data_IF_829691195709
#
_entry.id   IF_829691195709
#
_cell.length_a   1.000
_cell.length_b   1.000
_cell.length_c   1.000
_cell.angle_alpha   90.00
_cell.angle_beta   90.00
_cell.angle_gamma   90.00
#
_symmetry.space_group_name_H-M   'P 1'
#
loop_
_entity.id
_entity.type
_entity.pdbx_description
1 polymer ?
#
# COMPACT_ATOMS: atom_id res chain seq x y z
N UNK A 1 11.26 3.01 -6.02
CA UNK A 1 11.01 4.31 -6.42
C UNK A 1 9.93 5.13 -6.12
N UNK A 2 9.41 6.06 -4.85
CA UNK A 2 7.78 6.34 -4.98
C UNK A 2 8.01 7.84 -5.24
N UNK A 3 7.64 7.31 -6.27
CA UNK A 3 7.60 9.04 -7.27
C UNK A 3 6.42 8.86 -8.15
N UNK A 4 5.55 9.84 -8.51
CA UNK A 4 4.15 9.75 -9.76
C UNK A 4 4.98 9.10 -11.02
N UNK A 5 3.95 8.79 -11.94
CA UNK A 5 4.19 8.58 -13.11
C UNK A 5 5.45 7.88 -13.65
N UNK A 6 6.47 7.39 -12.34
CA UNK A 6 7.39 6.58 -12.75
C UNK A 6 6.93 5.26 -13.50
N UNK A 7 8.14 4.96 -14.67
CA UNK A 7 7.48 3.34 -15.31
C UNK A 7 8.96 2.46 -15.33
N UNK A 8 8.94 1.15 -14.92
CA UNK A 8 9.89 0.36 -15.12
C UNK A 8 9.58 -0.29 -16.24
N UNK A 9 10.64 -0.45 -16.97
CA UNK A 9 10.58 -1.43 -17.83
C UNK A 9 11.91 -2.47 -17.65
N UNK A 10 11.23 -3.66 -17.98
CA UNK A 10 12.46 -4.70 -17.50
C UNK A 10 12.63 -5.65 -18.62
N UNK A 11 13.36 -6.07 -19.39
CA UNK A 11 14.10 -6.66 -20.82
C UNK A 11 14.86 -7.71 -20.76
N UNK A 12 14.93 -8.48 -19.81
CA UNK A 12 15.91 -9.69 -19.40
C UNK A 12 17.14 -9.62 -20.28
N UNK A 13 16.06 -10.44 -21.22
CA UNK A 13 16.55 -10.89 -22.80
C UNK A 13 17.33 -9.85 -23.54
N UNK A 14 17.10 -8.72 -23.36
CA UNK A 14 18.13 -7.42 -24.11
C UNK A 14 19.52 -7.93 -24.95
N UNK A 15 20.14 -7.71 -26.03
CA UNK A 15 20.99 -7.63 -26.23
C UNK A 15 21.96 -6.97 -26.21
N UNK A 16 21.45 -5.65 -25.51
CA UNK A 16 22.70 -4.77 -24.82
C UNK A 16 22.53 -5.04 -23.07
N UNK A 17 23.18 -4.79 -22.21
CA UNK A 17 23.57 -4.61 -20.68
C UNK A 17 22.18 -3.93 -20.48
N UNK A 18 22.73 -2.35 -20.33
CA UNK A 18 22.03 -1.08 -20.33
C UNK A 18 20.16 -1.31 -20.45
N UNK A 19 19.97 -2.13 -21.71
CA UNK A 19 18.42 -2.01 -22.04
C UNK A 19 17.96 -3.44 -21.50
N UNK A 20 18.31 -3.96 -20.20
CA UNK A 20 17.76 -5.35 -19.59
C UNK A 20 16.87 -4.23 -18.60
N UNK A 21 17.29 -3.47 -17.90
CA UNK A 21 16.33 -2.62 -16.75
C UNK A 21 16.25 -1.03 -16.81
N UNK A 22 15.45 -0.59 -17.22
CA UNK A 22 15.59 1.13 -17.66
C UNK A 22 14.25 1.69 -16.85
N UNK A 23 14.25 2.69 -16.24
CA UNK A 23 13.88 3.16 -14.97
C UNK A 23 13.48 4.86 -16.19
N UNK A 24 12.04 5.04 -15.81
CA UNK A 24 11.69 5.90 -16.41
C UNK A 24 10.80 7.32 -15.81
N UNK A 25 11.31 8.40 -15.80
CA UNK A 25 11.03 9.24 -14.53
C UNK A 25 10.38 10.88 -15.52
N UNK A 26 9.14 11.08 -14.67
CA UNK A 26 8.89 12.26 -14.42
C UNK A 26 10.16 13.28 -14.11
N UNK A 27 11.00 14.03 -15.72
CA UNK A 27 11.96 15.29 -16.01
C UNK A 27 11.28 16.27 -14.34
N UNK A 28 12.55 16.98 -13.99
CA UNK A 28 12.48 17.41 -12.97
C UNK A 28 13.11 18.89 -13.41
N UNK A 29 13.02 19.80 -12.58
CA UNK A 29 13.88 20.91 -12.98
C UNK A 29 13.73 22.21 -11.15
N UNK A 30 14.98 22.89 -10.99
CA UNK A 30 14.37 24.16 -10.04
C UNK A 30 12.78 24.84 -10.06
N UNK A 31 12.72 25.18 -11.22
CA UNK A 31 11.25 25.41 -11.18
C UNK A 31 10.30 24.59 -10.54
N UNK A 32 10.35 23.28 -11.10
CA UNK A 32 8.92 22.25 -10.51
C UNK A 32 9.25 22.05 -9.30
N UNK A 33 10.68 22.33 -9.09
CA UNK A 33 10.83 21.73 -7.59
C UNK A 33 10.21 22.79 -6.63
N UNK A 34 9.98 23.72 -6.81
CA UNK A 34 9.42 25.23 -6.27
C UNK A 34 7.91 24.97 -5.84
N UNK A 35 7.24 24.16 -6.72
CA UNK A 35 5.87 23.92 -6.47
C UNK A 35 5.46 22.73 -6.31
N UNK A 36 6.15 21.10 -7.01
CA UNK A 36 5.55 20.38 -6.53
C UNK A 36 6.96 19.89 -5.16
N UNK A 37 7.95 20.05 -4.71
CA UNK A 37 8.64 19.87 -3.80
C UNK A 37 10.06 19.00 -5.10
N UNK A 38 10.91 18.67 -4.83
CA UNK A 38 12.25 18.16 -5.07
C UNK A 38 11.55 16.61 -5.81
N UNK A 39 11.94 16.48 -6.69
CA UNK A 39 11.55 15.36 -7.52
C UNK A 39 12.96 14.39 -8.27
N UNK A 40 12.69 13.09 -7.79
CA UNK A 40 14.61 12.54 -8.17
C UNK A 40 15.04 12.43 -9.14
N UNK A 41 16.52 13.39 -9.42
CA UNK A 41 17.30 13.11 -10.41
C UNK A 41 18.06 11.98 -10.88
N UNK A 42 18.42 11.51 -12.02
CA UNK A 42 18.48 10.81 -12.68
C UNK A 42 19.64 10.19 -11.62
N UNK A 43 20.89 10.94 -11.19
CA UNK A 43 21.81 10.42 -10.04
C UNK A 43 21.55 9.65 -9.17
N UNK A 44 20.45 10.14 -8.91
CA UNK A 44 19.17 10.29 -6.96
C UNK A 44 18.95 8.89 -7.04
N UNK A 45 18.02 8.44 -8.45
CA UNK A 45 17.16 7.75 -8.69
C UNK A 45 17.86 6.52 -8.78
N UNK A 46 19.21 6.07 -9.40
CA UNK A 46 19.93 5.29 -9.38
C UNK A 46 20.58 4.74 -8.27
N UNK A 47 21.23 5.88 -7.05
CA UNK A 47 21.03 5.53 -5.87
C UNK A 47 20.14 4.84 -4.63
N UNK A 48 18.96 4.70 -4.87
CA UNK A 48 17.92 4.56 -4.62
C UNK A 48 16.95 3.32 -5.05
N UNK A 49 17.00 3.18 -6.41
CA UNK A 49 16.86 1.73 -7.04
C UNK A 49 18.10 0.80 -7.45
N UNK A 50 19.36 1.20 -7.87
CA UNK A 50 20.37 0.48 -8.02
C UNK A 50 19.92 -0.03 -9.42
N UNK A 51 19.10 0.84 -10.27
CA UNK A 51 19.25 0.53 -11.80
C UNK A 51 19.82 2.13 -12.53
N UNK A 52 21.03 1.36 -13.55
CA UNK A 52 21.92 2.52 -13.38
C UNK A 52 21.39 3.01 -14.90
N UNK A 53 20.56 2.37 -15.71
CA UNK A 53 20.11 3.23 -17.17
C UNK A 53 18.44 3.72 -16.11
N UNK A 54 18.29 5.41 -16.19
CA UNK A 54 17.54 6.31 -15.55
C UNK A 54 17.38 6.84 -17.21
N UNK A 55 15.58 6.91 -17.56
CA UNK A 55 15.59 8.06 -18.39
C UNK A 55 14.51 9.23 -18.56
N UNK A 56 14.39 9.89 -19.06
CA UNK A 56 13.29 10.88 -18.41
C UNK A 56 11.90 10.45 -19.51
N UNK A 57 11.01 10.46 -18.99
CA UNK A 57 9.30 9.66 -18.73
C UNK A 57 8.96 10.27 -20.57
N UNK A 58 9.56 11.34 -20.96
CA UNK A 58 9.09 12.00 -22.44
C UNK A 58 10.15 10.74 -23.29
N UNK A 59 10.84 9.77 -22.89
CA UNK A 59 11.96 9.11 -23.56
C UNK A 59 11.32 7.78 -24.18
N UNK A 60 10.33 7.79 -23.17
CA UNK A 60 9.60 6.17 -22.81
C UNK A 60 9.20 5.79 -24.36
N UNK A 61 8.05 6.01 -25.15
CA UNK A 61 7.47 5.79 -26.11
C UNK A 61 8.57 5.39 -27.44
N UNK A 62 9.56 6.17 -27.75
CA UNK A 62 10.75 6.10 -28.70
C UNK A 62 11.82 4.39 -27.89
N UNK A 63 11.97 4.68 -26.62
CA UNK A 63 12.39 3.53 -26.17
C UNK A 63 12.03 2.25 -26.00
N UNK A 64 10.35 1.87 -25.74
CA UNK A 64 9.52 1.01 -25.94
C UNK A 64 9.46 0.66 -27.53
N UNK A 65 8.86 1.59 -28.61
CA UNK A 65 9.16 1.03 -29.56
C UNK A 65 10.59 0.28 -30.09
N UNK A 66 12.11 1.06 -29.62
CA UNK A 66 12.71 0.11 -30.29
C UNK A 66 13.25 -1.16 -29.80
N UNK A 67 12.59 -1.52 -27.79
CA UNK A 67 12.47 -2.67 -27.24
C UNK A 67 11.71 -3.73 -28.24
N UNK A 68 10.45 -2.90 -28.83
CA UNK A 68 9.15 -3.77 -29.56
C UNK A 68 9.82 -4.90 -30.11
N UNK A 69 10.94 -4.00 -30.67
CA UNK A 69 11.43 -4.36 -32.41
C UNK A 69 12.13 -5.96 -32.28
N UNK A 70 12.40 -5.96 -30.74
CA UNK A 70 13.02 -7.21 -30.57
C UNK A 70 12.44 -8.57 -29.39
N UNK A 71 11.25 -8.21 -29.71
CA UNK A 71 10.46 -8.77 -28.29
C UNK A 71 8.85 -9.17 -29.57
N UNK A 72 8.45 -10.29 -28.83
CA UNK A 72 6.85 -10.58 -29.40
C UNK A 72 5.68 -10.71 -28.40
N UNK A 73 6.02 -10.71 -26.99
CA UNK A 73 4.81 -10.39 -26.08
C UNK A 73 5.37 -9.23 -24.93
N UNK A 74 4.46 -8.82 -24.68
CA UNK A 74 5.08 -7.79 -22.93
C UNK A 74 3.81 -8.11 -22.20
N UNK A 75 4.55 -8.41 -20.98
CA UNK A 75 4.21 -8.54 -19.91
C UNK A 75 3.79 -7.19 -19.15
N UNK A 76 1.95 -7.00 -18.99
CA UNK A 76 1.45 -5.79 -18.50
C UNK A 76 0.97 -6.21 -17.33
N UNK A 77 0.49 -5.20 -16.49
CA UNK A 77 -0.38 -4.85 -15.36
C UNK A 77 -1.79 -4.94 -16.00
N UNK A 78 -2.76 -5.62 -15.49
CA UNK A 78 -4.19 -5.37 -15.85
C UNK A 78 -5.52 -5.19 -15.25
N UNK A 79 -4.80 -4.95 -13.65
CA UNK A 79 -5.27 -4.99 -12.39
C UNK A 79 -6.43 -5.90 -12.31
N UNK A 80 -7.00 -7.04 -12.92
CA UNK A 80 -7.50 -7.88 -12.59
C UNK A 80 -7.59 -8.38 -10.99
N UNK A 81 -8.58 -7.88 -10.82
CA UNK A 81 -8.93 -8.89 -9.19
C UNK A 81 -10.39 -9.82 -9.18
N UNK A 82 -10.09 -10.88 -8.57
CA UNK A 82 -11.38 -11.88 -8.77
C UNK A 82 -12.38 -11.47 -7.72
N UNK A 83 -12.00 -10.55 -6.50
CA UNK A 83 -13.26 -10.03 -5.87
C UNK A 83 -13.90 -8.63 -6.25
N UNK A 84 -13.44 -8.11 -6.77
CA UNK A 84 -14.20 -7.16 -7.48
C UNK A 84 -13.76 -6.74 -8.53
N UNK A 85 -15.30 -6.16 -9.74
CA UNK A 85 -14.92 -5.14 -10.93
C UNK A 85 -14.05 -4.03 -10.65
N UNK A 86 -13.66 -3.72 -11.80
CA UNK A 86 -12.88 -2.27 -12.02
C UNK A 86 -13.73 -1.79 -12.78
N UNK A 87 -14.43 -0.22 -12.50
CA UNK A 87 -15.45 0.30 -13.12
C UNK A 87 -14.57 1.02 -13.77
N UNK A 88 -13.97 1.66 -12.81
CA UNK A 88 -13.21 3.71 -13.35
C UNK A 88 -12.13 2.78 -14.37
N UNK A 89 -12.13 3.24 -15.67
CA UNK A 89 -10.72 2.82 -16.20
C UNK A 89 -9.46 3.03 -15.82
N UNK A 90 -8.81 2.69 -15.88
CA UNK A 90 -7.23 3.06 -14.41
C UNK A 90 -6.28 3.18 -16.04
N UNK A 91 -4.95 3.81 -15.07
CA UNK A 91 -4.00 4.11 -15.98
C UNK A 91 -3.71 2.93 -16.96
N UNK A 92 -3.55 1.88 -16.72
CA UNK A 92 -2.66 0.50 -16.50
C UNK A 92 -3.67 -0.05 -18.05
N UNK A 93 -4.93 0.35 -18.08
CA UNK A 93 -6.34 -0.28 -18.68
C UNK A 93 -5.99 0.98 -19.79
N UNK A 94 -5.85 1.75 -19.91
CA UNK A 94 -5.43 2.61 -21.06
C UNK A 94 -4.31 2.72 -21.61
N UNK A 95 -3.36 2.39 -21.09
CA UNK A 95 -1.77 2.04 -21.52
C UNK A 95 -2.15 0.58 -22.38
N UNK A 96 -2.49 -0.45 -22.38
CA UNK A 96 -2.96 -1.77 -22.69
C UNK A 96 -4.15 -1.11 -23.99
N UNK A 97 -4.62 -0.54 -23.89
CA UNK A 97 -5.69 0.05 -25.06
C UNK A 97 -4.63 0.63 -26.17
N UNK A 98 -3.70 2.00 -25.67
CA UNK A 98 -2.98 2.71 -26.58
C UNK A 98 -1.97 1.58 -27.06
N UNK A 99 -1.04 0.41 -26.23
CA UNK A 99 -0.36 -0.19 -26.65
C UNK A 99 -0.71 -1.43 -27.89
N UNK A 100 -2.23 -1.60 -27.65
CA UNK A 100 -2.89 -2.89 -28.57
C UNK A 100 -3.00 -2.26 -29.89
N UNK A 101 -3.69 -0.69 -29.66
CA UNK A 101 -3.74 0.46 -31.45
C UNK A 101 -1.90 0.02 -31.75
N UNK A 102 -1.05 0.44 -31.14
CA UNK A 102 0.04 0.79 -31.91
C UNK A 102 0.89 -0.72 -31.87
N UNK A 103 0.97 -1.85 -31.78
CA UNK A 103 1.60 -2.95 -31.76
C UNK A 103 0.40 -4.20 -31.81
N UNK A 104 0.09 -3.93 -33.34
CA UNK A 104 -1.14 -5.20 -33.58
C UNK A 104 -0.54 -6.36 -33.65
N UNK A 105 0.47 -6.84 -34.08
CA UNK A 105 1.24 -7.92 -34.01
C UNK A 105 1.56 -8.63 -32.83
N UNK A 106 1.81 -7.88 -31.63
CA UNK A 106 2.66 -8.32 -30.89
C UNK A 106 1.65 -8.79 -29.96
N UNK A 107 1.57 -9.61 -28.87
CA UNK A 107 1.02 -10.60 -27.94
C UNK A 107 1.08 -9.88 -26.05
N UNK A 108 0.13 -9.39 -25.62
CA UNK A 108 0.30 -8.92 -24.31
C UNK A 108 -0.25 -10.18 -23.15
N UNK A 109 0.82 -10.46 -22.17
CA UNK A 109 0.61 -11.38 -21.22
C UNK A 109 0.20 -10.77 -19.99
N UNK A 110 -0.12 -11.12 -18.80
CA UNK A 110 -0.31 -10.84 -17.11
C UNK A 110 0.82 -10.74 -16.76
N UNK A 111 0.97 -9.72 -16.39
CA UNK A 111 2.50 -9.57 -15.44
C UNK A 111 2.15 -10.53 -14.21
N UNK A 112 0.76 -9.74 -13.79
CA UNK A 112 0.23 -10.64 -12.30
C UNK A 112 0.83 -11.79 -11.68
N UNK A 113 0.70 -12.75 -12.32
CA UNK A 113 1.17 -14.21 -12.01
C UNK A 113 2.52 -14.07 -11.15
N UNK A 114 3.49 -13.53 -12.15
CA UNK A 114 4.60 -13.68 -12.00
C UNK A 114 4.93 -12.68 -10.93
N UNK A 115 4.51 -11.36 -10.76
CA UNK A 115 4.85 -10.73 -9.41
C UNK A 115 3.93 -11.55 -8.40
N UNK A 116 2.67 -11.85 -8.20
CA UNK A 116 2.52 -12.79 -6.97
C UNK A 116 3.44 -13.67 -6.38
N UNK A 117 3.93 -14.49 -7.47
CA UNK A 117 4.89 -15.56 -7.04
C UNK A 117 5.83 -14.75 -6.51
N UNK A 118 6.82 -13.90 -6.74
CA UNK A 118 7.65 -12.72 -6.58
C UNK A 118 7.06 -12.51 -5.18
N UNK A 119 6.09 -12.01 -4.70
CA UNK A 119 5.63 -11.30 -3.53
C UNK A 119 5.23 -12.72 -2.41
N UNK A 120 4.78 -13.67 -2.96
CA UNK A 120 4.64 -14.81 -1.78
C UNK A 120 5.49 -15.17 -0.98
N UNK A 121 6.71 -15.23 -1.41
CA UNK A 121 8.07 -15.62 0.08
C UNK A 121 9.12 -14.14 -0.19
N UNK A 122 8.79 -13.40 1.02
CA UNK A 122 9.31 -12.19 1.47
C UNK A 122 10.76 -12.35 1.19
N UNK A 123 11.79 -11.56 1.32
CA UNK A 123 13.08 -11.35 1.56
C UNK A 123 13.18 -10.63 2.66
N UNK A 124 14.60 -10.68 3.51
CA UNK A 124 15.11 -10.23 4.60
C UNK A 124 13.96 -9.18 5.01
N UNK A 125 14.97 -8.03 4.27
CA UNK A 125 14.30 -6.58 4.39
C UNK A 125 12.95 -6.17 4.30
N UNK A 126 12.49 -7.26 3.17
CA UNK A 126 10.79 -6.90 3.51
C UNK A 126 10.00 -7.53 5.24
N UNK A 127 10.87 -8.31 5.33
CA UNK A 127 10.41 -8.76 6.98
C UNK A 127 10.55 -7.91 8.03
N UNK A 128 11.74 -7.34 7.52
CA UNK A 128 11.97 -6.32 8.54
C UNK A 128 11.47 -4.97 8.50
N UNK A 129 10.70 -4.82 7.24
CA UNK A 129 9.32 -3.59 6.92
C UNK A 129 8.02 -3.75 7.50
N UNK A 130 7.81 -5.29 7.54
CA UNK A 130 6.77 -6.02 8.13
C UNK A 130 6.64 -6.18 9.59
N UNK A 131 7.92 -6.07 10.34
CA UNK A 131 7.85 -6.04 11.64
C UNK A 131 8.30 -4.54 12.09
N UNK A 132 8.65 -3.89 11.52
CA UNK A 132 8.59 -2.20 11.86
C UNK A 132 6.88 -1.95 11.65
N UNK A 133 6.10 -1.96 10.87
CA UNK A 133 4.94 -1.84 10.68
C UNK A 133 3.87 -2.35 11.56
N UNK A 134 4.59 -4.06 12.10
CA UNK A 134 4.02 -4.76 13.38
C UNK A 134 3.92 -3.69 14.43
N UNK A 135 5.25 -3.03 14.82
CA UNK A 135 5.62 -2.41 15.76
C UNK A 135 5.07 -1.30 16.08
N UNK A 136 5.25 -0.37 14.92
CA UNK A 136 4.24 1.15 14.81
C UNK A 136 3.04 0.39 15.67
N UNK A 137 2.19 -0.39 14.68
CA UNK A 137 0.50 -1.10 15.52
C UNK A 137 0.76 -1.10 16.70
N UNK A 138 1.71 -1.95 17.46
CA UNK A 138 1.74 -2.54 18.84
C UNK A 138 1.73 -1.11 19.76
N UNK A 139 2.61 -0.07 19.10
CA UNK A 139 2.85 1.00 20.09
C UNK A 139 1.42 2.16 19.48
N UNK A 140 0.70 2.15 18.93
CA UNK A 140 -0.84 2.56 18.71
C UNK A 140 -1.37 2.29 19.40
N UNK A 141 -1.84 0.59 19.83
CA UNK A 141 -2.62 -0.14 20.36
C UNK A 141 -1.76 -0.06 21.77
N UNK A 142 -0.99 -0.13 22.54
CA UNK A 142 -0.57 0.50 23.81
C UNK A 142 -1.04 1.62 24.40
N UNK A 143 -1.15 2.65 23.28
CA UNK A 143 -1.47 4.18 23.63
C UNK A 143 -3.14 3.54 23.41
N UNK A 144 -4.01 3.67 23.09
CA UNK A 144 -5.47 3.01 22.85
C UNK A 144 -5.89 2.33 24.32
N UNK A 145 -5.00 1.22 25.05
CA UNK A 145 -5.13 0.57 26.03
C UNK A 145 -5.11 1.93 27.66
N UNK A 146 -4.66 2.93 26.86
CA UNK A 146 -4.31 4.34 28.30
C UNK A 146 -5.47 5.17 27.92
N UNK A 147 -6.47 5.24 26.80
CA UNK A 147 -7.41 6.12 26.31
C UNK A 147 -8.36 5.30 26.49
N UNK A 148 -8.80 4.29 25.81
CA UNK A 148 -10.50 4.04 25.88
C UNK A 148 -10.83 3.92 27.00
N UNK A 149 -11.54 4.47 27.66
CA UNK A 149 -12.63 4.33 28.57
C UNK A 149 -14.85 5.25 28.21
N UNK A 150 -15.07 5.36 28.89
CA UNK A 150 -16.63 5.49 28.81
C UNK A 150 -16.55 7.00 28.40
N UNK A 151 -17.42 6.94 27.18
CA UNK A 151 -17.86 8.63 26.89
C UNK A 151 -16.78 8.83 25.69
N UNK A 152 -15.88 8.16 25.45
CA UNK A 152 -15.38 9.00 23.93
C UNK A 152 -15.56 8.01 22.91
N UNK A 153 -15.41 9.14 22.06
CA UNK A 153 -15.61 8.56 20.66
C UNK A 153 -15.10 7.88 20.09
N UNK A 154 -15.39 6.75 19.12
CA UNK A 154 -15.10 5.94 18.47
C UNK A 154 -13.55 7.03 17.31
N UNK A 155 -14.41 7.80 16.70
CA UNK A 155 -13.48 8.66 16.00
C UNK A 155 -12.39 9.55 16.80
N UNK A 156 -12.57 9.53 18.06
CA UNK A 156 -11.45 10.04 19.03
C UNK A 156 -10.40 8.98 19.00
N UNK A 157 -10.78 7.66 19.51
CA UNK A 157 -9.53 6.82 19.51
C UNK A 157 -8.50 6.61 18.19
N UNK A 158 -9.75 7.01 16.78
CA UNK A 158 -9.06 6.68 15.27
C UNK A 158 -8.03 8.14 15.73
N UNK A 159 -8.35 9.10 15.87
CA UNK A 159 -7.25 10.34 16.24
C UNK A 159 -6.07 10.17 16.93
N UNK A 160 -6.27 8.77 17.94
CA UNK A 160 -5.37 8.60 18.96
C UNK A 160 -4.35 7.52 18.37
N UNK A 161 -4.74 6.85 17.01
CA UNK A 161 -4.15 5.86 16.53
C UNK A 161 -3.18 6.80 15.41
N UNK A 162 -3.58 7.95 14.66
CA UNK A 162 -3.30 8.13 13.52
C UNK A 162 -2.48 9.24 14.00
N UNK A 163 -2.20 9.58 15.00
CA UNK A 163 -1.28 10.67 16.29
C UNK A 163 -0.01 9.58 16.50
N UNK A 164 0.08 8.61 16.80
CA UNK A 164 0.78 7.54 16.89
C UNK A 164 1.37 7.07 15.65
N UNK A 165 0.76 6.35 14.39
CA UNK A 165 1.37 5.94 13.66
C UNK A 165 2.12 7.31 13.06
N UNK A 166 1.42 8.23 12.97
CA UNK A 166 2.40 9.11 11.98
C UNK A 166 3.71 9.76 12.84
N UNK A 167 3.62 9.66 14.23
CA UNK A 167 4.52 10.50 15.04
C UNK A 167 5.61 9.26 14.83
N UNK A 168 5.51 7.65 14.54
CA UNK A 168 6.52 6.81 13.92
C UNK A 168 6.93 6.74 12.77
N UNK A 169 6.35 7.85 11.76
CA UNK A 169 6.92 7.61 10.38
C UNK A 169 6.38 6.68 9.70
N UNK A 170 4.88 5.89 9.60
CA UNK A 170 3.80 5.71 9.07
C UNK A 170 3.35 6.66 8.49
N UNK A 171 2.54 6.19 7.08
CA UNK A 171 1.91 7.35 6.48
C UNK A 171 0.47 7.20 6.86
N UNK A 172 0.25 6.14 7.69
CA UNK A 172 -1.34 6.41 8.45
C UNK A 172 -1.83 4.77 8.22
N UNK A 173 -3.01 4.47 8.22
CA UNK A 173 -3.93 2.94 8.53
C UNK A 173 -3.23 2.61 7.04
N UNK A 174 -2.94 1.25 7.55
CA UNK A 174 -2.89 0.18 6.35
C UNK A 174 -3.91 -0.24 5.26
N UNK A 175 -5.16 -0.42 6.52
CA UNK A 175 -6.53 -0.19 5.65
C UNK A 175 -7.11 0.68 6.37
N UNK A 176 -9.13 0.79 5.69
CA UNK A 176 -9.81 1.36 6.64
C UNK A 176 -10.09 1.07 8.05
N UNK A 177 -9.75 1.85 9.14
CA UNK A 177 -9.97 1.33 10.61
C UNK A 177 -11.15 0.82 10.82
N UNK A 178 -11.31 -0.25 11.58
CA UNK A 178 -12.91 -0.71 12.20
C UNK A 178 -12.59 -0.59 13.32
N UNK A 179 -13.38 0.60 14.10
CA UNK A 179 -13.48 0.55 15.64
C UNK A 179 -14.88 0.83 15.77
N UNK A 180 -15.24 -0.49 16.39
CA UNK A 180 -16.73 -1.02 16.52
C UNK A 180 -17.20 -1.17 17.94
N UNK A 181 -17.52 -0.09 18.59
CA UNK A 181 -18.17 -0.11 20.26
C UNK A 181 -19.61 -0.57 20.03
N UNK A 182 -20.29 -1.99 21.02
CA UNK A 182 -20.75 -1.94 21.56
C UNK A 182 -21.66 -3.00 20.36
N UNK A 183 -22.82 -2.83 19.80
CA UNK A 183 -23.29 -3.75 18.84
C UNK A 183 -22.97 -3.15 17.42
N UNK A 184 -21.91 -2.20 17.05
CA UNK A 184 -21.37 -1.95 15.88
C UNK A 184 -20.05 -3.47 16.06
N UNK A 185 -19.94 -3.80 16.87
CA UNK A 185 -18.85 -5.14 16.49
C UNK A 185 -19.29 -6.34 16.27
N UNK A 186 -20.73 -6.49 15.60
CA UNK A 186 -21.46 -7.17 15.30
C UNK A 186 -21.41 -7.12 13.14
N UNK A 187 -21.08 -5.80 13.09
CA UNK A 187 -21.11 -5.87 12.08
C UNK A 187 -19.61 -5.71 11.36
N UNK A 188 -19.22 -6.48 10.49
CA UNK A 188 -17.88 -7.07 9.95
C UNK A 188 -16.99 -6.23 9.55
N UNK A 189 -17.80 -5.25 8.71
CA UNK A 189 -16.98 -4.12 7.87
C UNK A 189 -17.62 -2.41 8.42
N UNK A 190 -17.72 -2.49 9.29
CA UNK A 190 -18.25 -1.06 10.30
C UNK A 190 -16.82 -0.26 10.37
N UNK A 191 -16.94 0.86 9.44
CA UNK A 191 -16.17 1.85 9.30
C UNK A 191 -16.80 3.60 9.49
N UNK A 192 -18.18 3.64 10.02
CA UNK A 192 -18.58 5.18 9.91
C UNK A 192 -17.72 5.90 11.65
N UNK A 193 -17.42 5.00 12.51
CA UNK A 193 -16.31 4.87 13.80
C UNK A 193 -17.06 6.44 14.44
N UNK A 194 -18.69 6.46 14.51
CA UNK A 194 -19.39 7.67 15.17
C UNK A 194 -19.55 7.24 16.21
N UNK A 195 -19.60 6.40 16.56
CA UNK A 195 -20.19 6.05 18.11
C UNK A 195 -19.48 6.74 18.92
N UNK A 196 -20.45 6.75 20.50
CA UNK A 196 -20.14 7.04 21.69
C UNK A 196 -19.51 5.85 22.90
N UNK A 197 -18.39 5.39 23.30
CA UNK A 197 -18.39 4.26 24.14
C UNK A 197 -19.28 4.08 25.27
N UNK A 198 -19.93 3.30 25.94
CA UNK A 198 -20.04 3.30 26.66
C UNK A 198 -19.76 2.25 27.59
N UNK A 199 -20.29 2.14 29.40
CA UNK A 199 -19.94 1.55 30.21
C UNK A 199 -20.73 -0.13 30.16
N UNK A 200 -19.43 -0.76 30.54
CA UNK A 200 -20.26 -2.07 30.30
C UNK A 200 -20.47 -2.96 28.65
N UNK A 201 -19.91 -2.20 27.81
CA UNK A 201 -19.31 -2.50 26.64
C UNK A 201 -18.32 -2.88 25.93
N UNK A 202 -18.20 -4.06 25.06
CA UNK A 202 -16.55 -4.21 24.29
C UNK A 202 -16.84 -3.27 22.95
N UNK A 203 -15.17 -3.21 22.93
CA UNK A 203 -15.33 -2.72 21.65
C UNK A 203 -14.38 -3.49 20.70
N UNK A 204 -14.48 -3.77 19.41
CA UNK A 204 -13.72 -4.27 18.98
C UNK A 204 -13.22 -3.14 17.67
N UNK A 205 -11.36 -3.84 17.82
CA UNK A 205 -10.69 -2.85 16.85
C UNK A 205 -9.82 -3.68 16.20
N UNK A 206 -10.06 -3.32 14.50
CA UNK A 206 -9.35 -4.14 13.83
C UNK A 206 -8.61 -2.86 13.01
N UNK A 207 -7.29 -2.39 13.39
CA UNK A 207 -6.88 -1.47 13.24
C UNK A 207 -4.98 -1.75 12.86
N UNK A 208 -4.33 -1.44 11.74
CA UNK A 208 -2.73 -1.57 11.86
C UNK A 208 -2.50 -0.25 10.77
N UNK A 209 -0.79 0.34 11.04
CA UNK A 209 0.15 0.96 10.79
C UNK A 209 0.63 0.27 9.16
N UNK A 210 0.52 1.14 8.64
CA UNK A 210 1.68 1.10 7.16
C UNK A 210 2.47 1.53 7.38
N UNK A 211 3.73 0.61 6.80
CA UNK A 211 5.23 1.16 7.03
C UNK A 211 6.18 0.78 5.59
N UNK A 212 6.37 2.17 5.27
CA UNK A 212 7.19 2.05 3.70
C UNK A 212 6.75 0.87 2.38
N UNK A 213 5.01 1.30 2.49
CA UNK A 213 4.10 0.09 1.57
C UNK A 213 3.98 -1.39 1.69
N UNK A 214 4.15 -1.69 3.48
CA UNK A 214 3.98 -3.02 3.95
C UNK A 214 3.26 -2.50 5.17
N UNK A 215 2.25 -3.33 4.92
CA UNK A 215 1.00 -3.35 5.86
C UNK A 215 1.36 -4.41 7.41
N UNK A 216 0.75 -3.85 8.46
CA UNK A 216 0.23 -4.72 9.54
C UNK A 216 -1.12 -5.00 9.20
N UNK A 217 -1.77 -6.11 10.43
CA UNK A 217 -2.81 -6.16 10.42
C UNK A 217 -2.99 -6.68 11.88
N UNK A 218 -4.27 -6.07 12.86
CA UNK A 218 -4.33 -6.46 14.29
C UNK A 218 -6.19 -6.19 14.28
N UNK A 219 -6.35 -7.21 14.91
CA UNK A 219 -8.00 -7.14 15.35
C UNK A 219 -7.88 -7.77 16.75
N UNK A 220 -8.38 -6.92 17.90
CA UNK A 220 -8.68 -7.26 19.58
C UNK A 220 -10.22 -6.76 19.67
N UNK A 221 -10.72 -7.19 21.03
CA UNK A 221 -11.83 -6.76 21.47
C UNK A 221 -11.54 -6.63 22.67
N UNK A 222 -11.79 -5.15 23.34
CA UNK A 222 -11.29 -5.07 24.55
C UNK A 222 -12.48 -4.34 25.26
N UNK A 223 -12.52 -4.23 26.81
CA UNK A 223 -13.60 -4.08 27.42
C UNK A 223 -13.45 -2.41 27.83
N UNK A 224 -14.71 -1.41 27.00
CA UNK A 224 -14.34 -0.02 27.27
C UNK A 224 -14.32 0.54 28.63
N UNK A 225 -14.90 -0.25 29.66
CA UNK A 225 -14.78 0.02 30.93
C UNK A 225 -13.16 -0.31 31.99
N UNK A 226 -12.30 -0.88 31.23
CA UNK A 226 -10.71 -1.53 31.24
C UNK A 226 -11.17 -2.94 31.81
N UNK A 227 -12.15 -3.29 32.06
CA UNK A 227 -12.26 -4.61 32.67
C UNK A 227 -13.34 -5.28 32.46
N UNK A 228 -13.39 -6.59 32.45
CA UNK A 228 -13.73 -7.99 31.35
C UNK A 228 -14.81 -7.88 32.55
N UNK A 229 -16.28 -7.88 32.33
CA UNK A 229 -17.37 -8.71 33.36
C UNK A 229 -17.01 -10.13 32.94
N UNK A 230 -17.49 -11.44 34.25
CA UNK A 230 -17.71 -12.53 34.06
C UNK A 230 -17.61 -12.96 32.79
N UNK A 231 -18.96 -12.90 32.44
CA UNK A 231 -19.65 -12.86 31.19
C UNK A 231 -18.40 -13.11 30.01
N UNK A 232 -18.49 -11.78 29.81
CA UNK A 232 -16.94 -11.25 28.69
C UNK A 232 -15.97 -12.00 29.06
N UNK A 233 -15.32 -12.41 30.30
CA UNK A 233 -14.19 -13.11 30.12
C UNK A 233 -14.41 -14.28 29.71
N UNK A 234 -15.60 -15.02 30.16
CA UNK A 234 -15.99 -16.41 29.73
C UNK A 234 -15.96 -16.67 28.07
N UNK A 235 -16.41 -15.52 27.43
CA UNK A 235 -16.77 -15.74 26.02
C UNK A 235 -14.81 -15.36 25.85
N UNK A 236 -14.57 -14.38 26.12
CA UNK A 236 -12.90 -14.56 25.54
C UNK A 236 -11.85 -15.23 25.40
N UNK A 237 -12.28 -16.12 26.65
CA UNK A 237 -11.37 -17.08 27.07
C UNK A 237 -11.40 -18.38 26.26
N UNK A 238 -12.67 -18.70 25.93
CA UNK A 238 -13.27 -19.53 25.00
C UNK A 238 -12.76 -19.77 23.30
N UNK A 239 -12.30 -18.19 23.01
CA UNK A 239 -12.14 -17.82 21.77
C UNK A 239 -10.55 -17.54 21.67
#
# INVERSE_FOLDING_TARGET
VDQEESILLLFPDAPYEHQREMLFLKETSEHIAIWEGEKLTKERAFEVSGIRTVYWLQDFEKTLFEMMTHSETIYINTNEHYRATVETETREARFVKWWKEKYPAHTVAKSNPILQRLRSIKETEELDLIQNACNITELGFRRLLSFVKPNVTEFEIEAELIHEFVRNRSRGFAYTPIIASGNNANVLHYIENNQQCKVGELILLDVAAEYANYSSDLTRTIPVSGRYSNKQKEVYNAV
#
